data_IF_379913086536
#
_entry.id   IF_379913086536
#
_cell.length_a   1.000
_cell.length_b   1.000
_cell.length_c   1.000
_cell.angle_alpha   90.00
_cell.angle_beta   90.00
_cell.angle_gamma   90.00
#
_symmetry.space_group_name_H-M   'P 1'
#
loop_
_entity.id
_entity.type
_entity.pdbx_description
1 polymer ?
#
# COMPACT_ATOMS: atom_id res chain seq x y z
N UNK A 1 16.29 -12.59 -20.92
CA UNK A 1 17.11 -13.70 -19.76
C UNK A 1 18.40 -13.48 -19.21
N UNK A 2 19.72 -12.86 -19.79
CA UNK A 2 20.38 -12.42 -18.54
C UNK A 2 20.12 -11.62 -17.21
N UNK A 3 19.57 -10.93 -17.94
CA UNK A 3 19.15 -9.25 -16.57
C UNK A 3 18.00 -10.07 -15.30
N UNK A 4 17.05 -11.10 -15.70
CA UNK A 4 16.60 -11.82 -14.82
C UNK A 4 17.52 -12.74 -13.90
N UNK A 5 18.53 -13.26 -14.09
CA UNK A 5 19.65 -14.06 -14.10
C UNK A 5 20.43 -13.69 -12.67
N UNK A 6 20.75 -12.30 -13.58
CA UNK A 6 21.71 -11.24 -12.76
C UNK A 6 21.01 -10.92 -11.19
N UNK A 7 19.81 -10.19 -11.10
CA UNK A 7 18.90 -10.14 -10.30
C UNK A 7 18.36 -11.22 -8.91
N UNK A 8 18.52 -12.72 -9.71
CA UNK A 8 18.46 -13.83 -8.93
C UNK A 8 19.23 -14.48 -8.23
N UNK A 9 20.64 -13.67 -9.03
CA UNK A 9 22.59 -14.07 -8.32
C UNK A 9 22.51 -12.66 -7.44
N UNK A 10 22.07 -11.66 -7.43
CA UNK A 10 22.37 -10.51 -6.31
C UNK A 10 21.13 -11.16 -5.27
N UNK A 11 20.24 -11.47 -5.47
CA UNK A 11 19.36 -12.08 -4.28
C UNK A 11 19.40 -12.88 -3.42
N UNK A 12 20.48 -13.75 -3.67
CA UNK A 12 20.92 -14.73 -2.67
C UNK A 12 21.58 -14.58 -1.51
N UNK A 13 22.46 -13.16 -1.77
CA UNK A 13 23.10 -12.68 -1.03
C UNK A 13 22.27 -11.52 -0.18
N UNK A 14 21.41 -10.68 0.12
CA UNK A 14 20.56 -10.22 0.28
C UNK A 14 19.55 -11.19 1.50
N UNK A 15 19.97 -10.04 2.66
CA UNK A 15 18.92 -10.64 3.91
C UNK A 15 17.32 -10.66 3.81
N UNK A 16 16.59 -11.79 3.99
CA UNK A 16 15.07 -11.30 4.07
C UNK A 16 14.63 -11.72 2.48
N UNK A 17 15.46 -11.76 1.51
CA UNK A 17 14.94 -12.61 0.21
C UNK A 17 14.94 -13.49 -0.14
N UNK A 18 13.91 -14.33 -0.46
CA UNK A 18 13.25 -15.51 -0.68
C UNK A 18 12.94 -15.53 -2.46
N UNK A 19 13.42 -16.73 -2.81
CA UNK A 19 13.50 -16.77 -4.15
C UNK A 19 12.02 -18.63 -4.49
N UNK A 20 10.83 -17.96 -5.30
CA UNK A 20 10.04 -18.75 -5.56
C UNK A 20 10.40 -19.37 -6.68
N UNK A 21 10.87 -20.82 -7.29
CA UNK A 21 10.82 -21.13 -9.05
C UNK A 21 9.95 -21.80 -8.88
N UNK A 22 8.86 -21.34 -9.84
CA UNK A 22 7.69 -22.41 -10.41
C UNK A 22 7.88 -23.69 -11.04
N UNK A 23 9.34 -24.07 -11.26
CA UNK A 23 9.55 -25.61 -12.12
C UNK A 23 8.53 -25.73 -13.35
N UNK A 24 8.05 -24.72 -14.15
CA UNK A 24 7.73 -24.71 -15.33
C UNK A 24 8.59 -24.66 -16.12
N UNK A 25 8.13 -25.59 -17.29
CA UNK A 25 9.57 -26.66 -18.49
C UNK A 25 9.77 -25.19 -19.18
N UNK A 26 8.71 -24.71 -19.76
CA UNK A 26 8.49 -23.65 -20.61
C UNK A 26 8.50 -22.28 -20.29
N UNK A 27 9.70 -20.99 -21.11
CA UNK A 27 9.83 -19.79 -20.89
C UNK A 27 8.88 -19.07 -22.08
N UNK A 28 8.28 -18.23 -21.92
CA UNK A 28 7.23 -17.68 -22.94
C UNK A 28 7.45 -15.91 -22.42
N UNK A 29 7.35 -15.24 -22.97
CA UNK A 29 7.01 -14.05 -22.60
C UNK A 29 5.62 -13.60 -21.93
N UNK A 30 5.31 -12.72 -20.92
CA UNK A 30 4.60 -12.82 -20.46
C UNK A 30 4.26 -13.37 -19.07
N UNK A 31 5.17 -14.62 -19.07
CA UNK A 31 4.80 -15.88 -18.29
C UNK A 31 5.67 -15.52 -16.76
N UNK A 32 4.78 -15.79 -15.72
CA UNK A 32 5.91 -15.74 -14.81
C UNK A 32 6.60 -16.85 -14.00
N UNK A 33 8.05 -17.12 -14.54
CA UNK A 33 8.42 -18.37 -14.26
C UNK A 33 8.99 -18.33 -12.54
N UNK A 34 8.51 -17.65 -12.06
CA UNK A 34 9.63 -17.02 -10.36
C UNK A 34 8.81 -16.11 -9.56
N UNK A 35 8.75 -15.86 -8.55
CA UNK A 35 8.76 -14.15 -8.02
C UNK A 35 9.98 -14.51 -6.67
N UNK A 36 10.60 -13.29 -6.37
CA UNK A 36 10.90 -12.97 -5.54
C UNK A 36 10.51 -12.23 -4.21
N UNK A 37 10.56 -12.37 -3.10
CA UNK A 37 9.97 -11.63 -1.78
C UNK A 37 10.87 -11.37 -1.02
N UNK A 38 10.80 -10.23 -0.66
CA UNK A 38 11.62 -9.59 0.43
C UNK A 38 11.36 -8.83 1.66
N UNK A 39 12.01 -9.79 2.74
CA UNK A 39 11.11 -9.54 4.16
C UNK A 39 12.08 -8.46 4.89
N UNK A 40 11.81 -7.61 5.57
CA UNK A 40 12.93 -6.71 6.73
C UNK A 40 11.86 -5.94 7.51
N UNK A 41 12.32 -5.55 8.92
CA UNK A 41 12.02 -5.32 9.77
C UNK A 41 11.09 -3.35 10.00
N UNK A 42 11.62 -3.05 8.80
CA UNK A 42 11.48 -1.61 8.76
C UNK A 42 11.57 -1.09 7.25
N UNK A 43 10.55 -0.35 6.62
CA UNK A 43 10.91 0.06 5.57
C UNK A 43 12.38 0.93 4.80
N UNK A 44 12.92 1.31 5.96
CA UNK A 44 14.69 2.25 5.11
C UNK A 44 15.19 0.67 5.18
N UNK A 45 15.37 -0.52 6.04
CA UNK A 45 15.91 -1.97 5.51
C UNK A 45 15.45 -2.33 4.14
N UNK A 46 13.80 -2.43 3.67
CA UNK A 46 13.46 -3.17 2.57
C UNK A 46 14.01 -2.18 1.45
N UNK A 47 13.71 -0.93 1.65
CA UNK A 47 14.80 0.04 0.88
C UNK A 47 16.35 -0.60 0.18
N UNK A 48 17.01 -0.32 1.47
CA UNK A 48 18.05 -0.45 1.38
C UNK A 48 18.44 -2.32 0.71
N UNK A 49 17.74 -3.51 1.04
CA UNK A 49 17.49 -4.74 0.26
C UNK A 49 17.47 -4.47 -1.52
N UNK A 50 15.99 -4.01 -1.30
CA UNK A 50 16.17 -3.52 -2.89
C UNK A 50 16.52 -2.92 -4.06
N UNK A 51 17.64 -2.25 -3.26
CA UNK A 51 18.40 -1.36 -3.87
C UNK A 51 20.01 -2.43 -4.21
N UNK A 52 20.19 -2.92 -3.08
CA UNK A 52 20.97 -3.83 -3.86
C UNK A 52 20.70 -4.88 -4.30
N UNK A 53 19.32 -5.13 -4.86
CA UNK A 53 19.07 -6.09 -5.98
C UNK A 53 19.31 -4.87 -7.59
N UNK A 54 19.80 -3.72 -7.48
CA UNK A 54 19.58 -2.86 -8.67
C UNK A 54 18.28 -2.64 -9.04
N UNK A 55 17.35 -2.65 -8.23
CA UNK A 55 15.91 -2.71 -8.59
C UNK A 55 15.59 -1.29 -8.74
N UNK A 56 15.38 -0.11 -9.57
CA UNK A 56 14.58 1.08 -9.41
C UNK A 56 13.24 1.05 -9.66
N UNK A 57 12.36 2.21 -8.66
CA UNK A 57 11.07 2.60 -8.46
C UNK A 57 10.72 2.45 -10.02
N UNK A 58 11.05 2.52 -11.26
CA UNK A 58 11.03 3.39 -12.60
C UNK A 58 10.58 1.76 -13.38
N UNK A 59 11.85 1.27 -13.23
CA UNK A 59 11.79 0.35 -14.34
C UNK A 59 11.19 -1.12 -14.10
N UNK A 60 10.91 -1.51 -12.63
CA UNK A 60 10.40 -2.97 -11.87
C UNK A 60 9.26 -2.59 -11.47
N UNK A 61 8.47 -1.55 -11.74
CA UNK A 61 7.39 -1.64 -10.40
C UNK A 61 7.32 -1.79 -9.19
N UNK A 62 8.24 -1.54 -8.24
CA UNK A 62 8.34 -1.44 -6.74
C UNK A 62 7.26 -1.51 -6.05
N UNK A 63 6.90 -2.45 -5.66
CA UNK A 63 5.39 -2.71 -4.90
C UNK A 63 5.81 -1.39 -3.60
N UNK A 64 5.69 -0.25 -3.77
CA UNK A 64 5.62 0.47 -2.10
C UNK A 64 4.79 0.07 -1.32
N UNK A 65 5.45 -0.34 0.27
CA UNK A 65 4.56 -0.55 1.02
C UNK A 65 3.31 0.01 1.09
N UNK A 66 2.00 -0.61 1.21
CA UNK A 66 1.09 -0.07 1.42
C UNK A 66 0.92 1.06 1.71
N UNK A 67 -0.40 2.01 1.46
CA UNK A 67 -0.44 3.26 2.24
C UNK A 67 -0.50 3.18 3.43
N UNK A 68 0.25 4.26 4.79
CA UNK A 68 -0.27 3.46 5.86
C UNK A 68 -0.99 4.21 7.13
N UNK A 69 -1.57 5.87 6.18
CA UNK A 69 -2.35 6.75 6.41
C UNK A 69 -3.76 7.00 4.90
N UNK A 70 -4.80 6.49 5.51
CA UNK A 70 -5.85 6.96 4.62
C UNK A 70 -6.27 8.08 5.31
N UNK A 71 -6.56 9.21 3.81
CA UNK A 71 -7.88 10.15 4.37
C UNK A 71 -8.34 10.10 3.59
N UNK A 72 -9.14 9.88 4.09
CA UNK A 72 -10.94 10.14 4.07
C UNK A 72 -12.05 10.97 4.16
N UNK A 73 -13.27 11.22 3.03
CA UNK A 73 -13.57 12.63 2.94
C UNK A 73 -15.45 12.13 2.23
N UNK A 74 -15.87 12.87 2.94
CA UNK A 74 -17.52 12.59 2.27
C UNK A 74 -17.52 12.79 0.61
N UNK A 75 -16.88 14.04 0.78
CA UNK A 75 -16.87 14.50 -0.85
C UNK A 75 -15.82 15.87 -1.09
N UNK A 76 -15.75 15.48 -2.70
CA UNK A 76 -14.59 16.27 -3.67
C UNK A 76 -14.74 18.01 -2.93
N UNK A 77 -15.70 17.93 -2.74
CA UNK A 77 -15.35 19.66 -1.70
C UNK A 77 -14.73 20.03 -0.51
N UNK A 78 -14.56 18.63 -0.11
CA UNK A 78 -13.53 18.54 1.34
C UNK A 78 -12.30 18.66 0.73
N UNK A 79 -11.77 18.34 -0.39
CA UNK A 79 -10.71 18.26 -0.69
C UNK A 79 -9.41 19.34 -0.17
N UNK A 80 -9.67 20.91 -0.71
CA UNK A 80 -8.99 21.70 -0.62
C UNK A 80 -8.40 21.80 1.26
N UNK A 81 -9.16 21.62 2.01
CA UNK A 81 -9.36 21.16 3.47
C UNK A 81 -8.00 19.94 3.73
N UNK A 82 -8.39 18.92 2.87
CA UNK A 82 -7.84 17.46 3.59
C UNK A 82 -6.90 17.19 2.85
N UNK A 83 -6.60 18.50 1.80
CA UNK A 83 -5.22 18.59 0.64
C UNK A 83 -3.88 18.52 2.09
N UNK A 84 -3.96 19.39 2.77
CA UNK A 84 -3.68 19.96 3.79
C UNK A 84 -2.69 19.01 4.69
N UNK A 85 -4.15 18.06 5.04
CA UNK A 85 -2.98 16.80 5.42
C UNK A 85 -2.01 15.89 4.43
N UNK A 86 -2.32 15.63 3.06
CA UNK A 86 -1.51 15.25 2.51
C UNK A 86 -0.38 16.05 2.39
N UNK A 87 -0.34 17.39 1.99
CA UNK A 87 1.08 17.94 2.27
C UNK A 87 1.73 17.31 3.26
N UNK A 88 1.52 17.85 4.65
CA UNK A 88 2.10 17.03 5.94
C UNK A 88 2.48 15.89 5.70
N UNK A 89 2.08 14.98 5.35
CA UNK A 89 2.37 13.79 5.00
C UNK A 89 3.85 13.24 3.90
N UNK A 90 3.60 14.38 2.96
CA UNK A 90 4.64 14.26 2.28
C UNK A 90 5.82 15.17 2.57
N UNK A 91 5.65 15.98 3.18
CA UNK A 91 6.89 16.69 3.77
C UNK A 91 7.66 15.52 4.91
N UNK A 92 6.68 14.93 5.84
CA UNK A 92 7.34 13.45 6.38
C UNK A 92 7.84 11.93 5.83
N UNK A 93 7.08 12.42 4.21
CA UNK A 93 7.75 10.76 3.56
C UNK A 93 6.57 9.76 4.34
N UNK A 94 5.49 10.51 4.57
CA UNK A 94 4.82 8.95 5.18
C UNK A 94 3.86 8.65 4.27
N UNK A 95 3.76 7.66 3.62
CA UNK A 95 2.67 6.82 2.45
C UNK A 95 1.54 6.79 3.02
N UNK A 96 0.71 7.50 1.94
CA UNK A 96 -1.43 7.68 1.96
C UNK A 96 -1.66 7.70 1.09
N UNK A 97 -3.28 6.79 1.27
CA UNK A 97 -4.09 7.48 0.24
C UNK A 97 -5.56 8.23 0.54
N UNK A 98 -5.36 9.07 -0.34
CA UNK A 98 -6.84 10.48 -0.41
C UNK A 98 -8.06 9.80 -1.16
N UNK A 99 -8.68 9.52 -0.81
CA UNK A 99 -10.01 9.41 -1.48
C UNK A 99 -11.34 9.69 -0.89
N UNK A 100 -12.34 9.90 -2.03
CA UNK A 100 -13.58 10.47 -1.38
C UNK A 100 -14.59 8.69 -1.19
N UNK A 101 -15.05 8.75 -0.37
CA UNK A 101 -15.81 7.63 0.72
C UNK A 101 -17.14 8.49 1.41
N UNK A 102 -18.49 8.32 0.80
CA UNK A 102 -19.67 8.62 1.47
C UNK A 102 -20.42 7.75 2.12
N UNK A 103 -20.47 8.40 3.36
CA UNK A 103 -21.50 7.86 4.37
C UNK A 103 -22.90 7.55 3.88
N UNK A 104 -23.68 8.47 3.27
CA UNK A 104 -24.84 8.92 2.70
C UNK A 104 -24.70 8.34 1.26
N UNK A 105 -23.89 8.75 0.44
CA UNK A 105 -23.94 8.53 -1.11
C UNK A 105 -23.62 7.41 -1.67
N UNK A 106 -22.34 6.79 -0.86
CA UNK A 106 -21.94 5.49 -1.55
C UNK A 106 -21.21 4.53 0.19
N UNK A 107 -22.87 4.12 0.25
CA UNK A 107 -22.25 3.69 2.03
C UNK A 107 -21.33 2.29 1.53
N UNK A 108 -22.21 1.81 0.97
CA UNK A 108 -20.69 0.14 0.17
C UNK A 108 -19.32 0.52 0.10
N UNK A 109 -19.23 0.90 -0.81
CA UNK A 109 -17.92 1.51 -0.48
C UNK A 109 -17.38 1.79 0.25
N UNK A 110 -17.83 2.92 1.39
CA UNK A 110 -17.05 3.34 2.51
C UNK A 110 -17.17 1.92 3.87
N UNK A 111 -18.06 0.97 3.57
CA UNK A 111 -17.97 0.03 4.10
C UNK A 111 -17.22 -1.00 3.87
N UNK A 112 -17.03 -1.30 2.31
CA UNK A 112 -15.69 -1.88 1.83
C UNK A 112 -14.10 -1.45 2.31
N UNK A 113 -13.91 0.31 2.16
CA UNK A 113 -13.06 0.64 2.42
C UNK A 113 -12.79 0.43 3.83
N UNK A 114 -13.35 0.26 4.99
CA UNK A 114 -13.38 0.28 5.97
C UNK A 114 -12.98 -1.50 6.56
N UNK A 115 -13.08 -2.28 6.00
CA UNK A 115 -13.22 -3.86 6.39
C UNK A 115 -12.02 -3.96 5.92
N UNK A 116 -11.54 -3.57 4.65
CA UNK A 116 -9.69 -3.81 3.87
C UNK A 116 -8.97 -3.03 4.58
N UNK A 117 -9.13 -1.69 5.37
CA UNK A 117 -8.31 -0.90 5.44
C UNK A 117 -7.11 -1.33 6.51
N UNK A 118 -7.34 -2.29 7.18
CA UNK A 118 -6.43 -3.33 7.93
C UNK A 118 -5.42 -4.07 7.09
N UNK A 119 -6.17 -4.83 6.42
CA UNK A 119 -5.79 -5.98 5.60
C UNK A 119 -4.35 -5.00 3.99
N UNK A 120 -5.11 -3.75 3.61
CA UNK A 120 -3.92 -2.77 3.16
C UNK A 120 -2.81 -2.10 3.56
N UNK A 121 -2.52 -1.73 4.93
CA UNK A 121 -1.31 -1.93 6.11
C UNK A 121 -1.85 -0.51 6.47
N UNK A 122 -3.10 0.23 6.28
CA UNK A 122 -3.38 1.45 7.14
C UNK A 122 -3.40 1.19 8.24
N UNK A 123 -2.70 2.43 9.10
CA UNK A 123 -3.01 2.16 10.70
C UNK A 123 -3.81 3.26 11.42
N UNK A 124 -3.49 4.42 10.26
CA UNK A 124 -4.03 5.59 10.49
C UNK A 124 -5.22 6.24 9.50
N UNK A 125 -6.68 6.31 9.87
CA UNK A 125 -7.55 7.43 9.14
C UNK A 125 -7.61 8.77 9.41
N UNK A 126 -7.54 9.57 8.45
CA UNK A 126 -7.70 11.21 9.19
C UNK A 126 -9.04 11.08 7.80
N UNK A 127 -10.57 11.15 9.08
CA UNK A 127 -11.67 11.49 8.04
C UNK A 127 -12.20 12.69 8.56
N UNK A 128 -12.45 13.91 7.05
CA UNK A 128 -12.88 14.68 7.59
C UNK A 128 -14.53 14.46 7.13
N UNK A 129 -15.07 15.43 7.71
CA UNK A 129 -16.72 15.34 7.45
C UNK A 129 -17.22 17.27 8.27
N UNK A 130 -18.20 17.37 7.05
CA UNK A 130 -18.86 18.76 7.35
C UNK A 130 -19.38 18.96 8.64
N UNK A 131 -20.79 19.30 8.51
CA UNK A 131 -21.50 19.72 10.08
C UNK A 131 -21.26 18.21 11.02
N UNK A 132 -22.45 17.15 10.35
CA UNK A 132 -22.16 15.72 11.71
C UNK A 132 -21.57 15.04 11.09
N UNK A 133 -20.54 14.48 12.05
CA UNK A 133 -19.52 13.45 12.34
C UNK A 133 -19.89 12.01 11.54
N UNK A 134 -20.99 11.95 10.82
CA UNK A 134 -21.10 10.52 10.30
C UNK A 134 -20.25 9.70 9.63
N UNK A 135 -19.52 10.23 9.00
CA UNK A 135 -18.30 9.76 8.63
C UNK A 135 -17.38 8.85 8.97
N UNK A 136 -16.71 9.71 10.27
CA UNK A 136 -15.34 9.45 11.10
C UNK A 136 -16.26 8.42 12.24
N UNK A 137 -17.31 8.38 12.75
CA UNK A 137 -18.29 7.13 13.66
C UNK A 137 -18.74 6.16 12.90
N UNK A 138 -18.92 6.00 11.75
CA UNK A 138 -19.94 4.84 10.95
C UNK A 138 -18.05 3.95 10.48
N UNK A 139 -17.33 4.99 10.26
CA UNK A 139 -16.19 4.05 9.88
C UNK A 139 -15.60 3.32 10.96
N UNK A 140 -15.30 3.75 12.22
CA UNK A 140 -14.94 3.44 13.60
C UNK A 140 -15.41 2.13 14.04
N UNK A 141 -16.82 1.97 13.75
CA UNK A 141 -17.84 0.85 14.18
C UNK A 141 -17.48 -0.32 13.50
N UNK A 142 -17.14 -0.10 11.82
CA UNK A 142 -17.08 -1.43 11.21
C UNK A 142 -15.41 -1.68 11.17
N UNK A 143 -14.55 -0.57 12.02
CA UNK A 143 -13.38 -1.36 11.71
C UNK A 143 -13.14 -2.13 13.16
N UNK A 144 -13.79 -1.69 13.96
CA UNK A 144 -14.21 -2.68 15.44
C UNK A 144 -15.01 -4.13 15.41
N UNK A 145 -16.12 -4.41 14.37
CA UNK A 145 -16.58 -5.72 14.20
C UNK A 145 -15.73 -7.16 13.82
N UNK A 146 -14.33 -6.93 13.28
CA UNK A 146 -13.38 -7.73 12.79
C UNK A 146 -12.80 -8.29 14.17
N UNK A 147 -12.49 -7.40 14.95
CA UNK A 147 -11.65 -8.37 16.29
C UNK A 147 -12.67 -8.43 17.34
N UNK A 148 -13.21 -9.22 17.34
CA UNK A 148 -14.67 -9.77 18.06
C UNK A 148 -14.33 -11.26 17.83
#
# INVERSE_FOLDING_TARGET
>A
MAETKSVLKKALGVPGAGIHWYGKAESRVGRKMAHLTITADDFTQLRERVELLGLTKEEHGLVTPGPRVGIIMGSDSDLPTMKDAAEILDLFGVSYELTVVSAHRTPTRMYSYAQTAVERGLQVIIAGAGGAAHLPGTFTHRTNEKQG
#
